data_IF_513776637353
#
_entry.id   IF_513776637353
#
_cell.length_a   1.000
_cell.length_b   1.000
_cell.length_c   1.000
_cell.angle_alpha   90.00
_cell.angle_beta   90.00
_cell.angle_gamma   90.00
#
_symmetry.space_group_name_H-M   'P 1'
#
loop_
_entity.id
_entity.type
_entity.pdbx_description
1 polymer ?
#
# COMPACT_ATOMS: atom_id res chain seq x y z
N UNK A 1 -0.46 33.12 8.30
CA UNK A 1 0.45 32.73 7.18
C UNK A 1 1.67 32.37 7.56
N UNK A 2 2.10 31.32 8.02
CA UNK A 2 3.37 31.17 8.23
C UNK A 2 4.21 30.69 6.84
N UNK A 3 5.66 30.97 7.00
CA UNK A 3 6.47 30.70 6.10
C UNK A 3 6.60 29.09 5.53
N UNK A 4 6.45 28.98 4.82
CA UNK A 4 7.22 27.02 4.75
C UNK A 4 8.15 26.92 3.85
N UNK A 5 9.03 26.03 3.76
CA UNK A 5 10.44 26.30 3.41
C UNK A 5 9.86 25.53 1.79
N UNK A 6 8.74 24.68 1.70
CA UNK A 6 8.06 24.39 0.74
C UNK A 6 6.82 24.50 0.47
N UNK A 7 6.87 25.92 -0.46
CA UNK A 7 5.81 26.40 -0.35
C UNK A 7 4.43 26.16 -1.84
N UNK A 8 5.57 24.99 -2.59
CA UNK A 8 4.82 24.50 -3.88
C UNK A 8 4.46 23.10 -3.61
N UNK A 9 4.38 22.60 -2.39
CA UNK A 9 3.73 21.05 -2.00
C UNK A 9 2.20 21.26 -2.35
N UNK A 10 1.29 22.36 -2.21
CA UNK A 10 0.14 22.42 -2.26
C UNK A 10 -0.39 22.29 -4.01
N UNK A 11 0.94 22.58 -4.91
CA UNK A 11 0.26 22.42 -6.13
C UNK A 11 0.98 21.25 -6.74
N UNK A 12 1.71 20.57 -6.75
CA UNK A 12 3.12 19.32 -7.23
C UNK A 12 2.52 18.09 -6.90
N UNK A 13 1.38 17.96 -6.63
CA UNK A 13 0.85 16.39 -6.46
C UNK A 13 -0.06 16.26 -7.57
N UNK A 14 -0.65 15.11 -7.54
CA UNK A 14 -1.57 14.31 -7.98
C UNK A 14 -2.85 14.62 -7.23
N UNK A 15 -2.67 14.51 -6.00
CA UNK A 15 -3.59 14.63 -5.00
C UNK A 15 -3.95 16.06 -4.94
N UNK A 16 -3.14 17.23 -5.17
CA UNK A 16 -3.11 18.83 -5.41
C UNK A 16 -3.85 19.58 -6.28
N UNK A 17 -4.82 18.78 -6.93
CA UNK A 17 -5.45 19.52 -8.06
C UNK A 17 -6.09 21.05 -7.73
N UNK A 18 -6.00 21.81 -8.42
CA UNK A 18 -6.48 22.89 -8.79
C UNK A 18 -8.78 22.56 -8.79
N UNK A 19 -9.39 22.89 -8.01
CA UNK A 19 -10.62 22.48 -8.39
C UNK A 19 -11.35 23.71 -9.11
N UNK A 20 -12.28 23.65 -9.74
CA UNK A 20 -12.97 24.51 -10.50
C UNK A 20 -14.12 25.33 -9.67
N UNK A 21 -13.83 26.09 -8.61
CA UNK A 21 -14.86 26.55 -7.52
C UNK A 21 -16.83 25.74 -8.18
N UNK A 22 -17.05 26.71 -9.30
CA UNK A 22 -18.19 26.62 -9.70
C UNK A 22 -18.66 24.83 -10.07
N UNK A 23 -18.00 23.91 -10.07
CA UNK A 23 -18.66 22.51 -9.81
C UNK A 23 -18.71 22.00 -8.25
N UNK A 24 -17.95 22.81 -7.38
CA UNK A 24 -18.12 22.41 -5.70
C UNK A 24 -18.22 22.68 -5.11
N UNK A 25 -18.83 24.73 -5.17
CA UNK A 25 -19.07 25.28 -4.32
C UNK A 25 -21.09 24.52 -2.99
N UNK A 26 -20.73 23.76 -3.95
CA UNK A 26 -22.69 23.65 -3.65
C UNK A 26 -22.39 22.39 -2.36
N UNK A 27 -20.82 21.64 -2.81
CA UNK A 27 -20.53 20.32 -2.42
C UNK A 27 -19.51 20.50 -1.20
N UNK A 28 -19.51 21.63 -0.09
CA UNK A 28 -17.98 21.70 0.51
C UNK A 28 -18.55 20.65 1.40
N UNK A 29 -17.08 20.25 2.39
CA UNK A 29 -16.76 19.31 3.15
C UNK A 29 -17.47 17.91 2.90
N UNK A 30 -18.11 17.60 3.28
CA UNK A 30 -18.76 16.34 3.56
C UNK A 30 -19.17 15.39 2.40
N UNK A 31 -19.70 16.86 1.64
CA UNK A 31 -20.93 16.47 0.69
C UNK A 31 -19.79 15.99 -0.66
N UNK A 32 -18.72 16.98 -0.38
CA UNK A 32 -17.79 16.61 -1.67
C UNK A 32 -17.62 15.56 -2.45
N UNK A 33 -17.80 14.56 -1.30
CA UNK A 33 -17.80 12.95 -2.32
C UNK A 33 -19.15 13.12 -3.39
N UNK A 34 -20.26 13.42 -2.98
CA UNK A 34 -21.63 13.43 -3.62
C UNK A 34 -21.14 14.51 -4.83
N UNK A 35 -20.30 15.44 -5.15
CA UNK A 35 -20.05 15.99 -6.25
C UNK A 35 -19.97 15.52 -8.04
N UNK A 36 -21.24 15.85 -8.89
CA UNK A 36 -21.00 15.14 -9.85
C UNK A 36 -19.93 15.94 -10.96
N UNK A 37 -19.33 16.72 -10.02
CA UNK A 37 -18.07 16.98 -10.59
C UNK A 37 -16.80 16.00 -10.55
N UNK A 38 -17.09 14.96 -9.75
CA UNK A 38 -15.73 13.50 -9.43
C UNK A 38 -16.10 12.78 -10.40
N UNK A 39 -17.45 13.05 -11.23
CA UNK A 39 -17.75 12.12 -12.12
C UNK A 39 -17.22 12.69 -14.06
N UNK A 40 -17.58 13.96 -13.86
CA UNK A 40 -17.69 14.89 -15.21
C UNK A 40 -16.61 15.75 -14.98
N UNK A 41 -15.45 15.56 -14.11
CA UNK A 41 -14.64 16.89 -13.87
C UNK A 41 -14.10 18.24 -15.07
N UNK A 42 -14.49 19.31 -14.96
CA UNK A 42 -13.88 20.23 -15.85
C UNK A 42 -12.57 20.78 -15.54
N UNK A 43 -11.53 20.64 -16.70
CA UNK A 43 -10.10 21.00 -16.01
C UNK A 43 -9.76 21.51 -17.28
N UNK A 44 -8.36 22.43 -17.15
CA UNK A 44 -7.92 22.79 -18.08
C UNK A 44 -6.26 21.50 -18.49
N UNK A 45 -6.92 20.68 -18.45
CA UNK A 45 -5.76 19.48 -18.57
C UNK A 45 -5.88 18.72 -20.16
N UNK A 46 -4.85 18.13 -20.98
CA UNK A 46 -4.95 17.88 -22.12
C UNK A 46 -6.10 16.82 -22.52
N UNK A 47 -6.43 16.09 -21.80
CA UNK A 47 -8.11 15.56 -22.24
C UNK A 47 -9.15 15.94 -21.42
N UNK A 48 -10.29 15.46 -21.99
CA UNK A 48 -11.81 15.54 -20.93
C UNK A 48 -12.04 14.52 -21.33
N UNK A 49 -12.99 14.70 -19.82
CA UNK A 49 -13.70 13.49 -19.74
C UNK A 49 -14.86 13.32 -20.57
N UNK A 50 -14.96 12.17 -21.31
CA UNK A 50 -16.31 11.96 -22.01
C UNK A 50 -17.15 10.76 -21.37
N UNK A 51 -16.72 9.78 -21.24
CA UNK A 51 -17.79 8.84 -20.59
C UNK A 51 -16.48 8.12 -18.59
N UNK A 52 -17.31 8.34 -17.58
CA UNK A 52 -16.58 7.61 -16.66
C UNK A 52 -17.85 6.74 -16.40
N UNK A 53 -17.11 5.54 -16.12
CA UNK A 53 -18.33 4.12 -15.38
C UNK A 53 -17.31 3.57 -14.44
N UNK A 54 -17.77 3.97 -13.13
CA UNK A 54 -16.89 3.59 -12.17
C UNK A 54 -16.48 2.10 -11.60
N UNK A 55 -15.67 1.68 -11.99
CA UNK A 55 -15.01 0.23 -11.77
C UNK A 55 -15.25 -0.69 -13.54
N UNK A 56 -15.25 0.30 -14.35
CA UNK A 56 -15.41 0.04 -15.86
C UNK A 56 -14.39 0.58 -16.62
N UNK A 57 -14.87 1.44 -17.41
CA UNK A 57 -14.60 2.59 -18.20
C UNK A 57 -14.19 4.14 -17.85
N UNK A 58 -12.73 4.32 -18.39
CA UNK A 58 -12.99 6.08 -18.60
C UNK A 58 -12.43 6.62 -19.81
N UNK A 59 -13.23 6.89 -20.34
CA UNK A 59 -12.88 7.13 -22.18
C UNK A 59 -12.55 9.08 -21.85
N UNK A 60 -11.55 9.45 -22.78
CA UNK A 60 -11.55 10.69 -22.61
C UNK A 60 -11.13 11.16 -24.20
N UNK A 61 -11.74 11.80 -24.38
CA UNK A 61 -11.41 13.21 -25.74
C UNK A 61 -10.18 14.13 -25.54
N UNK A 62 -9.50 14.27 -26.73
CA UNK A 62 -9.08 15.38 -26.97
C UNK A 62 -9.70 16.83 -26.11
N UNK A 63 -8.49 17.96 -25.50
CA UNK A 63 -9.15 18.83 -24.87
C UNK A 63 -8.05 20.18 -26.20
N UNK A 64 -9.42 20.43 -27.05
CA UNK A 64 -8.69 21.15 -27.94
C UNK A 64 -8.49 22.99 -27.74
N UNK A 65 -8.58 23.12 -25.89
CA UNK A 65 -8.21 24.17 -25.95
C UNK A 65 -7.01 23.68 -24.64
N UNK A 66 -6.64 22.93 -24.88
CA UNK A 66 -5.27 22.64 -24.17
C UNK A 66 -4.15 23.72 -25.00
N UNK A 67 -3.49 24.23 -23.63
CA UNK A 67 -2.39 25.31 -23.85
C UNK A 67 -1.30 25.04 -24.83
N UNK A 68 -0.87 24.19 -24.91
CA UNK A 68 -0.32 23.42 -25.95
C UNK A 68 -0.24 22.30 -26.89
N UNK A 69 -0.35 23.05 -28.29
CA UNK A 69 -1.29 22.22 -29.47
C UNK A 69 -0.30 21.24 -29.58
N UNK A 70 0.89 21.15 -28.98
CA UNK A 70 1.65 20.03 -30.11
C UNK A 70 1.58 19.00 -28.96
N UNK A 71 0.81 18.89 -27.85
CA UNK A 71 0.10 18.27 -26.87
C UNK A 71 -0.83 17.93 -26.24
N UNK A 72 -1.93 17.22 -26.57
CA UNK A 72 -1.69 15.33 -26.04
C UNK A 72 -1.28 14.92 -27.23
N UNK A 73 -1.11 13.86 -27.54
CA UNK A 73 -0.70 12.99 -29.07
C UNK A 73 -1.63 12.30 -29.36
N UNK A 74 -2.49 11.85 -28.85
CA UNK A 74 -3.67 11.02 -28.92
C UNK A 74 -4.78 11.52 -28.67
N UNK A 75 -5.87 11.06 -29.51
CA UNK A 75 -6.92 12.03 -30.08
C UNK A 75 -8.59 11.34 -28.98
N UNK A 76 -8.07 9.94 -28.84
CA UNK A 76 -8.92 9.15 -27.74
C UNK A 76 -8.01 8.74 -26.74
N UNK A 77 -8.18 8.61 -25.45
CA UNK A 77 -7.78 7.38 -24.52
C UNK A 77 -8.92 6.55 -23.75
N UNK A 78 -8.93 5.57 -23.40
CA UNK A 78 -9.24 4.51 -23.09
C UNK A 78 -8.72 3.71 -21.81
N UNK A 79 -9.00 3.88 -20.52
CA UNK A 79 -8.72 3.46 -19.20
C UNK A 79 -9.82 2.48 -19.03
N UNK A 80 -9.59 0.88 -19.30
CA UNK A 80 -10.24 -0.20 -18.88
C UNK A 80 -9.78 -0.39 -17.07
N UNK A 81 -10.54 -0.45 -16.40
CA UNK A 81 -10.43 -1.20 -15.17
C UNK A 81 -11.26 -2.52 -14.67
N UNK A 82 -11.43 -2.64 -13.67
CA UNK A 82 -12.19 -4.07 -12.94
C UNK A 82 -11.29 -5.20 -13.57
N UNK A 83 -10.26 -5.75 -14.17
CA UNK A 83 -9.62 -6.39 -14.09
C UNK A 83 -8.51 -6.90 -13.83
N UNK A 84 -7.94 -8.08 -13.31
CA UNK A 84 -6.90 -9.05 -12.76
C UNK A 84 -5.36 -8.11 -13.95
N UNK A 85 -4.62 -8.11 -12.92
CA UNK A 85 -3.35 -7.68 -13.55
C UNK A 85 -2.70 -8.73 -14.25
N UNK A 86 -2.96 -9.83 -14.33
CA UNK A 86 -2.52 -11.02 -15.51
C UNK A 86 -2.95 -10.58 -16.19
N UNK A 87 -4.30 -10.68 -16.45
CA UNK A 87 -5.66 -10.53 -17.87
C UNK A 87 -5.00 -8.92 -18.17
N UNK A 88 -4.46 -7.79 -17.89
CA UNK A 88 -4.01 -7.05 -18.49
C UNK A 88 -2.80 -6.87 -19.08
N UNK A 89 -1.74 -7.86 -18.21
CA UNK A 89 -0.48 -8.49 -19.17
C UNK A 89 -1.03 -8.60 -20.42
N UNK A 90 -1.25 -9.83 -20.02
CA UNK A 90 -1.89 -10.76 -21.52
C UNK A 90 -2.56 -9.60 -22.57
N UNK A 91 -3.38 -8.83 -22.53
CA UNK A 91 -3.92 -7.67 -23.08
C UNK A 91 -3.55 -7.35 -24.14
N UNK A 92 -2.02 -7.04 -23.38
CA UNK A 92 -0.84 -6.01 -24.22
C UNK A 92 0.28 -7.21 -24.75
N UNK A 93 0.72 -8.14 -24.10
CA UNK A 93 1.53 -8.68 -24.97
C UNK A 93 1.34 -10.43 -25.66
N UNK A 94 -0.27 -10.17 -25.47
CA UNK A 94 -0.48 -11.96 -26.04
C UNK A 94 -1.75 -10.98 -27.20
N UNK A 95 -2.94 -10.79 -26.53
CA UNK A 95 -4.10 -10.37 -27.93
C UNK A 95 -3.99 -9.27 -28.69
N UNK A 96 -3.05 -7.92 -28.01
CA UNK A 96 -3.36 -6.43 -28.49
C UNK A 96 -4.39 -6.01 -28.33
N UNK A 97 -5.28 -6.20 -27.45
CA UNK A 97 -6.59 -5.25 -26.92
C UNK A 97 -5.93 -4.26 -26.19
N UNK A 98 -5.23 -3.99 -26.22
CA UNK A 98 -4.07 -2.82 -24.99
C UNK A 98 -3.32 -2.69 -25.18
N UNK A 99 -2.94 -1.33 -25.49
CA UNK A 99 -1.83 -0.98 -25.65
C UNK A 99 -0.51 -0.39 -24.69
N UNK A 100 -1.43 -0.65 -23.40
CA UNK A 100 -0.53 -0.01 -22.16
C UNK A 100 -1.28 -0.56 -20.94
N UNK A 101 -0.31 -1.49 -20.38
CA UNK A 101 -1.07 -1.35 -19.29
C UNK A 101 -0.03 -1.07 -17.67
N UNK A 102 -0.81 -0.70 -16.33
CA UNK A 102 0.05 -0.08 -15.50
C UNK A 102 0.30 -0.99 -14.00
N UNK A 103 1.04 -0.76 -13.56
CA UNK A 103 1.09 -1.05 -12.16
C UNK A 103 1.07 -2.93 -12.33
N UNK A 104 1.69 -3.46 -13.28
CA UNK A 104 2.03 -4.86 -13.27
C UNK A 104 2.11 -5.92 -12.34
N UNK A 105 1.47 -6.14 -10.97
CA UNK A 105 1.89 -6.59 -9.94
C UNK A 105 1.70 -8.16 -10.19
N UNK A 106 2.49 -8.85 -11.39
CA UNK A 106 2.16 -10.28 -11.97
C UNK A 106 3.69 -10.94 -11.45
N UNK A 107 3.59 -12.44 -10.61
CA UNK A 107 4.95 -13.29 -10.60
C UNK A 107 5.69 -12.85 -11.56
N UNK A 108 6.89 -12.80 -11.26
CA UNK A 108 7.91 -13.07 -12.83
C UNK A 108 7.63 -14.23 -13.35
N UNK A 109 7.76 -15.35 -12.99
CA UNK A 109 7.34 -16.27 -13.80
C UNK A 109 5.80 -16.14 -14.54
N UNK A 110 5.05 -15.65 -14.17
CA UNK A 110 4.28 -15.21 -15.30
C UNK A 110 4.09 -14.27 -16.51
N UNK A 111 5.52 -13.35 -16.10
CA UNK A 111 5.67 -12.34 -16.95
C UNK A 111 6.66 -12.39 -17.83
N UNK A 112 7.71 -13.32 -17.50
CA UNK A 112 8.73 -13.62 -18.16
C UNK A 112 8.31 -14.01 -19.51
N UNK A 113 7.83 -15.53 -19.43
CA UNK A 113 7.40 -15.77 -20.69
C UNK A 113 6.54 -14.73 -21.74
N UNK A 114 5.81 -13.66 -21.41
CA UNK A 114 4.78 -13.04 -21.96
C UNK A 114 5.72 -12.13 -22.70
N UNK A 115 6.70 -11.41 -21.81
CA UNK A 115 8.07 -10.52 -22.20
C UNK A 115 8.71 -10.96 -23.26
N UNK A 116 9.06 -12.30 -22.74
CA UNK A 116 9.95 -12.85 -23.81
C UNK A 116 9.37 -13.24 -25.33
N UNK A 117 8.14 -13.34 -25.57
CA UNK A 117 7.07 -13.65 -26.65
C UNK A 117 7.38 -12.31 -27.49
N UNK A 118 8.13 -11.41 -27.33
CA UNK A 118 8.09 -10.33 -28.24
C UNK A 118 7.50 -9.13 -28.75
N UNK A 119 5.61 -9.31 -28.27
CA UNK A 119 4.75 -8.17 -29.25
C UNK A 119 4.75 -7.23 -27.49
N UNK A 120 5.36 -6.74 -26.81
CA UNK A 120 5.55 -5.69 -25.95
C UNK A 120 6.92 -5.23 -25.34
N UNK A 121 6.96 -4.13 -24.75
CA UNK A 121 8.16 -4.11 -24.09
C UNK A 121 7.34 -3.95 -22.48
N UNK A 122 8.21 -4.33 -21.46
CA UNK A 122 8.14 -4.34 -19.70
C UNK A 122 9.63 -2.98 -19.28
N UNK A 123 8.81 -1.96 -19.25
CA UNK A 123 9.20 -0.78 -19.02
C UNK A 123 9.36 -1.30 -17.12
N UNK A 124 10.33 -0.52 -16.55
CA UNK A 124 10.67 -1.12 -14.92
C UNK A 124 11.35 0.72 -14.84
N UNK A 125 10.67 1.38 -13.84
CA UNK A 125 11.43 2.15 -13.25
C UNK A 125 11.59 2.76 -11.83
N UNK A 126 12.63 2.81 -11.15
CA UNK A 126 12.14 3.54 -9.75
C UNK A 126 11.60 4.32 -9.17
N UNK A 127 10.64 3.82 -8.14
CA UNK A 127 10.02 4.83 -7.58
C UNK A 127 10.21 4.61 -6.10
N UNK A 128 9.32 5.93 -5.54
CA UNK A 128 9.48 6.29 -4.14
C UNK A 128 8.45 4.99 -3.52
N UNK A 129 7.62 4.69 -4.16
CA UNK A 129 7.01 3.86 -3.75
C UNK A 129 7.31 1.96 -3.75
N UNK A 130 7.23 1.39 -2.09
CA UNK A 130 7.86 0.09 -1.52
C UNK A 130 6.50 -0.63 -1.16
N UNK A 131 6.75 -2.05 -1.08
CA UNK A 131 5.56 -3.17 -0.19
C UNK A 131 6.41 -3.02 1.08
N UNK A 132 5.40 -3.00 1.76
CA UNK A 132 5.82 -2.97 3.30
C UNK A 132 4.51 -3.58 4.41
N UNK A 133 5.22 -3.80 5.54
CA UNK A 133 4.58 -4.48 6.56
C UNK A 133 4.01 -3.57 7.90
N UNK A 134 3.07 -3.49 8.16
CA UNK A 134 2.11 -2.63 8.83
C UNK A 134 2.07 -3.55 9.65
N UNK A 135 2.87 -2.67 11.31
CA UNK A 135 2.14 -3.59 12.51
C UNK A 135 1.13 -3.21 13.43
N UNK A 136 0.15 -3.33 13.71
CA UNK A 136 -0.61 -2.45 14.90
C UNK A 136 -0.30 -2.29 15.80
N UNK A 137 0.08 -1.19 16.25
CA UNK A 137 0.68 -1.46 18.23
C UNK A 137 -0.80 -1.36 19.37
N UNK A 138 -2.24 -1.49 18.56
CA UNK A 138 -3.55 -1.49 18.81
C UNK A 138 -3.38 -2.69 18.93
N UNK A 139 -4.68 -3.60 20.34
CA UNK A 139 -5.15 -4.78 20.35
C UNK A 139 -6.23 -4.78 19.02
N UNK A 140 -5.97 -5.61 18.14
CA UNK A 140 -7.15 -5.83 17.00
C UNK A 140 -8.25 -6.47 17.32
N UNK A 141 -8.15 -7.42 18.25
CA UNK A 141 -9.14 -8.07 19.41
C UNK A 141 -9.85 -7.77 20.34
N UNK A 142 -9.19 -6.72 20.91
CA UNK A 142 -9.87 -5.84 22.18
C UNK A 142 -11.19 -4.54 21.67
N UNK A 143 -12.35 -4.70 22.21
CA UNK A 143 -13.06 -3.73 21.59
C UNK A 143 -13.64 -2.89 22.93
N UNK A 144 -13.29 -1.27 22.17
CA UNK A 144 -13.73 -0.35 23.49
C UNK A 144 -14.39 0.30 22.30
N UNK A 145 -15.75 0.94 23.20
CA UNK A 145 -16.86 1.45 22.65
C UNK A 145 -17.27 1.39 21.27
N UNK A 146 -17.55 -0.43 20.72
CA UNK A 146 -17.76 -0.59 19.92
C UNK A 146 -16.58 -0.55 18.82
N UNK A 147 -15.77 -0.31 18.66
CA UNK A 147 -14.52 -0.62 17.64
C UNK A 147 -13.10 -1.17 18.54
N UNK A 148 -12.23 -2.16 17.29
CA UNK A 148 -11.55 -2.55 17.78
C UNK A 148 -9.90 -1.83 17.47
N UNK A 149 -8.56 -1.98 17.67
CA UNK A 149 -7.54 -1.27 17.00
C UNK A 149 -7.56 0.17 17.63
N UNK A 150 -8.36 0.43 18.58
CA UNK A 150 -8.03 1.78 19.41
C UNK A 150 -6.90 1.94 19.90
N UNK A 151 -6.47 3.33 19.97
CA UNK A 151 -4.76 3.83 20.55
C UNK A 151 -5.03 3.44 22.31
N UNK A 152 -6.10 3.42 22.58
CA UNK A 152 -6.09 3.33 24.12
C UNK A 152 -5.92 2.02 24.34
N UNK A 153 -5.93 0.94 23.64
CA UNK A 153 -5.62 -0.69 23.96
C UNK A 153 -3.82 -0.57 23.16
N UNK A 154 -3.54 -2.27 24.13
CA UNK A 154 -1.83 -2.29 23.53
C UNK A 154 -1.96 -3.69 23.59
N UNK A 155 -1.37 -3.67 22.10
CA UNK A 155 -1.33 -4.73 20.95
C UNK A 155 -0.20 -6.40 22.32
N UNK A 156 -0.72 -7.12 22.16
CA UNK A 156 -0.47 -8.06 23.02
C UNK A 156 0.95 -8.91 22.70
N UNK A 157 1.38 -8.45 21.93
CA UNK A 157 3.01 -8.67 21.77
C UNK A 157 3.29 -7.63 20.88
N UNK A 158 2.73 -7.46 19.87
CA UNK A 158 3.50 -6.32 18.38
C UNK A 158 4.06 -5.35 19.13
N UNK A 159 3.37 -5.10 20.74
CA UNK A 159 4.15 -3.24 21.33
C UNK A 159 5.26 -3.81 22.02
N UNK A 160 6.12 -4.94 21.96
CA UNK A 160 7.30 -5.33 22.41
C UNK A 160 8.01 -5.26 21.05
N UNK A 161 9.39 -4.54 21.17
CA UNK A 161 10.29 -4.05 20.42
C UNK A 161 10.68 -5.47 19.94
N UNK A 162 11.09 -6.81 20.67
CA UNK A 162 12.26 -7.55 20.47
C UNK A 162 11.10 -8.80 19.75
N UNK A 163 10.00 -8.62 19.69
CA UNK A 163 8.96 -9.33 18.81
C UNK A 163 8.92 -8.68 17.85
N UNK A 164 8.43 -7.22 17.05
CA UNK A 164 8.71 -6.55 16.03
C UNK A 164 10.30 -7.06 15.18
N UNK A 165 11.16 -7.13 15.90
CA UNK A 165 12.90 -7.01 15.65
C UNK A 165 12.59 -8.55 15.06
N UNK A 166 12.17 -9.37 16.07
CA UNK A 166 12.39 -11.06 15.61
C UNK A 166 11.44 -11.14 14.23
N UNK A 167 10.14 -10.77 14.32
CA UNK A 167 9.46 -10.75 12.73
C UNK A 167 9.92 -10.29 11.29
N UNK A 168 10.87 -9.03 11.52
CA UNK A 168 11.41 -8.30 10.62
C UNK A 168 12.78 -9.41 9.96
N UNK A 169 14.03 -9.44 11.26
CA UNK A 169 14.62 -10.38 10.86
C UNK A 169 14.35 -11.74 10.07
N UNK A 170 13.23 -12.46 10.57
CA UNK A 170 13.05 -13.76 9.71
C UNK A 170 12.89 -13.35 8.45
N UNK A 171 12.33 -12.36 7.78
CA UNK A 171 12.20 -12.43 6.78
C UNK A 171 13.23 -11.52 5.50
N UNK A 172 13.65 -12.72 4.57
CA UNK A 172 14.69 -12.79 3.44
C UNK A 172 14.35 -11.68 2.62
N UNK A 173 14.16 -10.68 2.55
CA UNK A 173 13.72 -9.23 1.33
C UNK A 173 14.24 -9.38 0.13
N UNK A 174 15.80 -10.04 -0.01
CA UNK A 174 16.20 -10.45 -1.33
C UNK A 174 15.66 -11.16 -1.82
N UNK A 175 15.30 -12.24 -1.48
CA UNK A 175 14.59 -13.78 -1.77
C UNK A 175 13.26 -13.55 -2.47
N UNK A 176 12.61 -13.15 -1.85
CA UNK A 176 11.18 -12.46 -2.15
C UNK A 176 11.23 -11.38 -3.41
N UNK A 177 12.06 -10.52 -3.14
CA UNK A 177 12.69 -9.32 -4.57
C UNK A 177 12.95 -10.47 -5.43
N UNK A 178 13.89 -11.23 -5.67
CA UNK A 178 14.27 -12.41 -6.69
C UNK A 178 13.05 -12.98 -7.67
N UNK A 179 12.12 -13.95 -6.53
CA UNK A 179 11.67 -14.96 -6.57
C UNK A 179 10.28 -14.39 -7.40
N UNK A 180 9.85 -12.87 -6.95
CA UNK A 180 8.67 -12.56 -7.32
C UNK A 180 8.45 -11.69 -8.26
N UNK A 181 9.88 -11.00 -8.31
CA UNK A 181 9.69 -9.40 -9.05
C UNK A 181 10.88 -9.66 -10.42
N UNK A 182 11.86 -11.38 -10.13
CA UNK A 182 12.56 -11.52 -11.11
C UNK A 182 13.81 -10.10 -11.31
N UNK A 183 14.25 -10.05 -12.56
CA UNK A 183 15.09 -9.01 -12.88
C UNK A 183 14.38 -7.64 -12.56
N UNK A 184 13.14 -7.25 -12.51
CA UNK A 184 12.88 -6.03 -11.91
C UNK A 184 12.55 -6.07 -10.34
N UNK A 185 12.62 -6.84 -9.68
CA UNK A 185 12.54 -6.54 -7.88
C UNK A 185 13.78 -5.79 -7.50
N UNK A 186 13.62 -5.30 -6.71
CA UNK A 186 14.39 -4.32 -5.84
C UNK A 186 14.30 -4.01 -4.26
N UNK A 187 15.00 -4.49 -3.32
CA UNK A 187 14.62 -4.56 -1.83
C UNK A 187 15.54 -3.95 -1.29
N UNK A 188 14.68 -3.16 -0.41
CA UNK A 188 15.17 -1.86 0.48
C UNK A 188 14.95 -2.31 2.42
N UNK A 189 15.85 -1.82 2.62
CA UNK A 189 15.57 -1.59 4.17
C UNK A 189 14.95 -0.07 5.05
N UNK A 190 15.36 0.75 4.09
CA UNK A 190 14.54 2.49 4.02
C UNK A 190 13.40 2.27 4.37
N UNK A 191 12.15 2.75 4.65
CA UNK A 191 10.95 3.46 5.14
C UNK A 191 10.75 4.61 4.03
N UNK A 192 12.10 5.18 3.49
CA UNK A 192 12.51 6.18 2.23
C UNK A 192 13.04 5.55 1.52
N UNK A 193 12.88 5.39 0.40
CA UNK A 193 13.44 5.16 -0.76
C UNK A 193 13.61 5.66 -2.18
N UNK A 194 13.20 7.44 -1.93
CA UNK A 194 13.34 8.86 -2.92
C UNK A 194 12.86 9.90 -1.97
N UNK A 195 13.17 10.78 -2.37
CA UNK A 195 14.73 11.15 -3.32
C UNK A 195 16.03 10.34 -3.09
N UNK A 196 17.09 10.16 -3.65
CA UNK A 196 18.00 9.31 -3.20
C UNK A 196 18.88 9.76 -1.93
N UNK A 197 19.12 11.67 -1.67
CA UNK A 197 19.87 12.47 -0.97
C UNK A 197 19.27 11.93 0.65
N UNK A 198 18.06 11.26 0.60
CA UNK A 198 17.48 11.54 1.98
C UNK A 198 17.05 9.17 2.42
N UNK A 199 17.83 9.28 1.45
CA UNK A 199 17.94 7.26 1.60
C UNK A 199 18.89 6.97 2.62
N UNK A 200 19.04 6.45 3.99
CA UNK A 200 19.55 6.15 5.05
C UNK A 200 21.04 4.87 4.38
N UNK A 201 21.97 5.39 4.38
CA UNK A 201 23.17 4.16 4.15
C UNK A 201 23.39 3.60 5.08
N UNK A 202 22.91 3.83 6.64
CA UNK A 202 23.07 3.06 7.65
C UNK A 202 22.04 1.85 8.12
N UNK A 203 20.87 2.01 7.46
CA UNK A 203 19.93 0.95 7.73
C UNK A 203 20.56 -0.48 7.38
N UNK A 204 20.26 -1.08 8.09
CA UNK A 204 20.52 -3.01 7.52
C UNK A 204 18.96 -3.76 8.35
N UNK A 205 18.78 -5.14 7.20
CA UNK A 205 17.94 -5.67 7.19
C UNK A 205 17.99 -7.25 7.03
N UNK A 206 19.56 -7.86 6.86
CA UNK A 206 19.93 -8.61 6.77
C UNK A 206 18.76 -9.96 7.30
N UNK A 207 18.43 -11.04 6.97
CA UNK A 207 17.60 -12.22 7.48
C UNK A 207 18.76 -13.02 8.59
N UNK A 208 18.24 -12.80 9.86
CA UNK A 208 18.57 -13.69 10.80
C UNK A 208 17.79 -14.40 11.91
N UNK A 209 17.27 -15.72 11.24
CA UNK A 209 16.31 -16.27 11.93
C UNK A 209 16.71 -16.99 13.32
N UNK A 210 18.11 -16.95 13.44
CA UNK A 210 18.64 -17.68 14.44
C UNK A 210 18.92 -16.27 16.24
N UNK A 211 19.03 -15.29 15.51
CA UNK A 211 18.59 -13.89 15.93
C UNK A 211 17.28 -13.50 16.45
N UNK A 212 16.37 -13.76 15.67
CA UNK A 212 14.92 -13.71 15.67
C UNK A 212 14.45 -15.03 17.19
N UNK A 213 15.03 -15.97 16.74
CA UNK A 213 14.16 -16.94 17.57
C UNK A 213 15.14 -16.79 19.26
N UNK A 214 16.53 -15.90 19.57
CA UNK A 214 16.94 -15.45 20.72
C UNK A 214 16.02 -14.08 20.65
N UNK A 215 15.80 -13.38 20.29
CA UNK A 215 15.04 -12.15 20.57
C UNK A 215 13.57 -12.87 20.91
N UNK A 216 12.85 -13.73 20.39
CA UNK A 216 11.57 -14.10 21.06
C UNK A 216 11.63 -15.11 22.16
N UNK A 217 12.84 -15.51 22.50
CA UNK A 217 13.65 -16.25 23.71
C UNK A 217 13.80 -14.99 24.95
N UNK A 218 14.12 -14.69 24.80
CA UNK A 218 14.37 -13.55 25.79
C UNK A 218 13.51 -12.45 25.51
N UNK A 219 11.87 -12.28 24.93
CA UNK A 219 10.55 -11.34 24.86
C UNK A 219 10.22 -12.93 25.67
N UNK A 220 10.27 -13.88 26.57
CA UNK A 220 9.55 -14.39 27.22
C UNK A 220 8.63 -16.06 26.37
N UNK A 221 8.74 -15.86 25.17
CA UNK A 221 7.69 -17.06 24.27
C UNK A 221 8.58 -18.03 23.58
N UNK A 222 8.39 -18.91 24.75
CA UNK A 222 8.65 -20.26 24.65
C UNK A 222 8.11 -21.24 23.43
N UNK A 223 9.26 -21.81 22.70
CA UNK A 223 8.59 -22.97 21.88
C UNK A 223 7.56 -23.99 22.51
N UNK A 224 6.42 -23.85 22.38
CA UNK A 224 5.46 -25.14 22.63
C UNK A 224 5.62 -26.29 22.09
N UNK A 225 4.80 -27.35 22.43
CA UNK A 225 4.64 -28.81 22.24
C UNK A 225 4.24 -29.11 20.32
N UNK A 226 3.48 -27.86 20.22
CA UNK A 226 3.18 -28.06 18.31
C UNK A 226 4.29 -27.36 17.65
N UNK A 227 5.50 -27.09 18.48
CA UNK A 227 6.18 -26.03 17.47
C UNK A 227 6.05 -24.68 17.37
N UNK A 228 5.09 -24.14 17.95
CA UNK A 228 4.78 -22.82 18.12
C UNK A 228 5.12 -21.86 19.51
N UNK A 229 5.40 -20.95 19.34
CA UNK A 229 5.90 -20.25 20.15
C UNK A 229 4.76 -19.32 21.38
N UNK A 230 4.43 -19.66 22.67
CA UNK A 230 3.31 -18.98 23.63
C UNK A 230 4.07 -18.60 24.94
N UNK A 231 3.09 -17.63 25.24
CA UNK A 231 3.99 -17.00 26.53
C UNK A 231 2.32 -16.27 27.38
N UNK A 232 2.51 -16.59 28.79
CA UNK A 232 1.24 -16.34 29.38
C UNK A 232 0.14 -17.22 28.63
N UNK A 233 0.21 -18.58 28.49
CA UNK A 233 -1.07 -19.33 27.80
C UNK A 233 -1.79 -18.61 26.83
N UNK A 234 -0.71 -17.58 25.49
CA UNK A 234 -1.09 -17.07 24.38
C UNK A 234 -0.25 -18.09 23.47
N UNK A 235 -0.78 -18.29 22.15
CA UNK A 235 0.30 -18.70 21.10
C UNK A 235 0.55 -16.98 19.97
N UNK A 236 1.89 -17.30 19.84
CA UNK A 236 2.12 -16.56 19.35
C UNK A 236 1.60 -16.67 17.27
N UNK A 237 0.61 -16.08 17.64
CA UNK A 237 -0.27 -16.22 16.03
C UNK A 237 -0.71 -15.02 15.81
N UNK A 238 -0.41 -14.63 14.25
CA UNK A 238 -0.54 -13.34 13.46
C UNK A 238 -1.60 -13.67 12.70
N UNK A 239 -2.43 -12.83 12.47
CA UNK A 239 -3.44 -11.98 11.39
C UNK A 239 -2.58 -11.32 10.58
N UNK A 240 -2.37 -11.97 9.25
CA UNK A 240 -1.77 -11.02 8.50
C UNK A 240 -2.53 -10.78 7.34
N UNK A 241 -3.17 -9.61 6.86
CA UNK A 241 -4.01 -9.32 6.34
C UNK A 241 -3.38 -8.46 4.74
N UNK A 242 -3.45 -8.38 3.61
CA UNK A 242 -2.91 -7.34 2.44
C UNK A 242 -4.35 -7.38 1.70
N UNK A 243 -4.27 -6.73 0.63
CA UNK A 243 -5.60 -7.00 -0.95
C UNK A 243 -5.17 -8.24 -1.32
N UNK A 244 -6.16 -8.61 -2.49
CA UNK A 244 -6.16 -9.47 -3.47
C UNK A 244 -5.35 -8.96 -4.69
N UNK A 245 -4.05 -9.90 -4.76
CA UNK A 245 -3.16 -9.30 -5.57
C UNK A 245 -2.44 -10.59 -5.31
N UNK A 246 -1.85 -11.57 -6.62
CA UNK A 246 -1.29 -12.50 -6.90
C UNK A 246 0.60 -12.38 -6.18
N UNK A 247 1.12 -11.46 -6.39
CA UNK A 247 2.52 -10.55 -6.06
C UNK A 247 2.28 -10.71 -4.26
N UNK A 248 1.79 -10.16 -3.92
CA UNK A 248 1.00 -9.83 -2.11
C UNK A 248 0.91 -11.09 -1.78
N UNK A 249 -0.24 -11.98 -2.22
CA UNK A 249 -0.82 -13.53 -2.01
C UNK A 249 0.80 -14.33 -1.64
N UNK A 250 1.71 -14.57 -2.49
CA UNK A 250 2.80 -14.44 -2.43
C UNK A 250 3.57 -14.55 -1.64
N UNK A 251 3.86 -13.47 -1.49
CA UNK A 251 4.79 -12.98 -0.46
C UNK A 251 4.54 -13.32 1.39
N UNK A 252 2.92 -13.55 1.20
CA UNK A 252 2.77 -13.74 2.36
C UNK A 252 2.55 -15.24 2.36
N UNK A 253 2.56 -16.04 1.78
CA UNK A 253 3.09 -16.90 1.92
C UNK A 253 4.78 -17.33 2.01
N UNK A 254 5.27 -16.43 1.43
CA UNK A 254 6.77 -16.72 2.03
C UNK A 254 7.29 -16.29 3.31
N UNK A 255 6.97 -15.13 3.78
CA UNK A 255 6.57 -14.53 4.94
C UNK A 255 6.07 -15.58 5.96
N UNK A 256 5.20 -16.19 6.04
CA UNK A 256 4.38 -17.37 6.61
C UNK A 256 5.61 -18.08 6.89
N UNK A 257 5.97 -18.95 5.59
CA UNK A 257 6.99 -20.06 5.60
C UNK A 257 8.48 -19.38 6.45
N UNK A 258 8.58 -18.38 6.27
CA UNK A 258 9.48 -17.68 7.17
C UNK A 258 9.44 -17.83 8.72
N UNK A 259 8.27 -17.14 9.24
CA UNK A 259 8.28 -17.04 10.65
C UNK A 259 7.59 -18.38 10.99
N UNK A 260 7.19 -19.21 10.18
CA UNK A 260 7.11 -20.80 11.00
C UNK A 260 8.33 -21.30 11.52
N UNK A 261 9.43 -21.47 11.00
CA UNK A 261 10.62 -21.41 11.21
C UNK A 261 11.50 -21.17 12.13
N UNK A 262 10.76 -19.61 12.73
CA UNK A 262 10.84 -19.39 14.13
C UNK A 262 9.68 -19.67 15.46
N UNK A 263 8.75 -20.04 15.13
CA UNK A 263 7.52 -20.78 16.26
C UNK A 263 6.87 -19.55 15.69
N UNK A 264 6.42 -19.12 14.68
CA UNK A 264 5.14 -18.30 14.80
C UNK A 264 4.76 -18.31 13.89
N UNK A 265 3.14 -18.66 14.15
CA UNK A 265 2.21 -19.00 13.13
C UNK A 265 1.53 -17.59 12.78
N UNK A 266 1.41 -17.96 11.21
CA UNK A 266 0.44 -16.50 10.61
C UNK A 266 -0.61 -17.45 9.88
N UNK A 267 -1.73 -16.70 10.29
CA UNK A 267 -3.48 -17.04 9.56
C UNK A 267 -3.37 -15.51 8.24
N UNK A 268 -3.48 -16.21 7.42
CA UNK A 268 -3.47 -15.41 6.22
C UNK A 268 -4.89 -14.82 5.62
N UNK A 269 -4.68 -13.25 5.54
CA UNK A 269 -6.03 -12.56 5.23
C UNK A 269 -6.07 -12.16 3.63
N UNK A 270 -6.64 -12.14 2.22
CA UNK A 270 -7.10 -11.63 1.46
C UNK A 270 -8.17 -10.74 1.22
N UNK A 271 -8.16 -9.34 1.16
CA UNK A 271 -9.24 -8.46 0.61
C UNK A 271 -9.38 -7.92 -0.54
N UNK A 272 -10.58 -7.87 -1.03
CA UNK A 272 -10.25 -6.88 -2.62
C UNK A 272 -10.27 -5.86 -2.47
N UNK A 273 -9.46 -5.49 -3.26
CA UNK A 273 -8.87 -4.17 -3.26
C UNK A 273 -9.81 -3.14 -3.50
N UNK A 274 -10.76 -3.21 -3.79
CA UNK A 274 -11.85 -1.67 -3.62
C UNK A 274 -12.72 -1.50 -2.33
N UNK A 275 -12.14 -3.11 -1.43
CA UNK A 275 -13.05 -2.99 -0.33
C UNK A 275 -11.69 -2.50 1.32
N UNK A 276 -10.42 -3.06 0.28
CA UNK A 276 -9.44 -2.63 0.81
C UNK A 276 -8.77 -1.53 1.30
N UNK A 277 -9.31 -1.00 0.19
CA UNK A 277 -8.65 0.65 -0.13
C UNK A 277 -10.08 1.80 0.44
N UNK A 278 -10.97 1.65 0.45
CA UNK A 278 -12.10 2.02 0.61
C UNK A 278 -12.04 2.79 2.37
N UNK A 279 -11.95 3.89 2.18
CA UNK A 279 -12.39 4.77 3.41
C UNK A 279 -13.89 5.25 4.31
N UNK A 280 -14.09 4.42 3.76
CA UNK A 280 -15.74 4.35 4.44
C UNK A 280 -16.20 3.97 5.68
N UNK A 281 -16.19 4.61 6.71
CA UNK A 281 -16.55 4.44 8.07
C UNK A 281 -17.02 3.34 8.24
N UNK A 282 -18.35 2.65 7.70
CA UNK A 282 -18.71 1.66 7.53
C UNK A 282 -18.24 0.44 7.13
N UNK A 283 -17.33 0.49 7.11
CA UNK A 283 -16.09 -0.77 6.05
C UNK A 283 -14.57 -1.34 7.10
N UNK A 284 -15.34 -1.94 7.74
CA UNK A 284 -14.98 -2.95 8.80
C UNK A 284 -13.47 -3.53 8.63
N UNK A 285 -13.37 -3.84 6.97
CA UNK A 285 -12.06 -4.24 6.13
C UNK A 285 -11.21 -3.68 5.96
N UNK A 286 -11.41 -2.48 6.08
CA UNK A 286 -10.24 -1.48 5.13
C UNK A 286 -9.05 -0.94 5.87
N UNK A 287 -7.84 -0.51 5.54
CA UNK A 287 -6.82 -0.50 6.01
C UNK A 287 -6.81 0.54 7.61
N UNK A 288 -7.88 1.32 7.41
CA UNK A 288 -7.98 2.38 8.59
C UNK A 288 -8.37 1.83 9.44
N UNK A 289 -9.11 0.96 9.28
CA UNK A 289 -9.84 0.31 10.79
C UNK A 289 -9.02 -0.80 11.27
N UNK A 290 -7.91 -1.87 10.44
CA UNK A 290 -6.96 -2.13 10.38
C UNK A 290 -6.98 -3.65 11.72
N UNK A 291 -8.19 -4.21 11.67
CA UNK A 291 -8.53 -5.18 12.34
C UNK A 291 -7.92 -6.52 12.05
N UNK A 292 -6.46 -6.38 12.19
CA UNK A 292 -5.60 -7.16 12.05
C UNK A 292 -4.44 -7.21 12.74
N UNK A 293 -3.44 -8.07 12.83
CA UNK A 293 -1.91 -7.94 13.69
C UNK A 293 -1.34 -7.29 12.86
N UNK A 294 -0.79 -7.68 11.56
CA UNK A 294 0.23 -7.16 10.74
C UNK A 294 -0.95 -6.44 9.01
N UNK A 295 -0.50 -5.90 8.58
CA UNK A 295 -0.82 -5.62 7.08
C UNK A 295 -0.13 -4.75 5.95
N UNK A 296 -0.36 -5.87 4.98
CA UNK A 296 0.65 -5.65 3.56
C UNK A 296 0.14 -4.57 2.38
N UNK A 297 1.11 -3.58 2.04
CA UNK A 297 0.19 -2.70 1.02
C UNK A 297 1.59 -1.77 0.42
N UNK A 298 1.52 -1.43 -0.52
CA UNK A 298 2.37 0.08 -0.88
C UNK A 298 1.87 0.94 -0.89
N UNK A 299 3.27 2.45 -0.38
CA UNK A 299 3.12 3.49 0.12
C UNK A 299 4.32 3.93 0.08
N UNK A 300 4.55 5.18 -0.68
CA UNK A 300 6.15 6.14 -0.33
C UNK A 300 5.62 7.69 -0.59
N UNK A 301 6.96 8.22 -0.72
CA UNK A 301 6.42 9.46 -0.87
C UNK A 301 6.40 9.44 -2.28
N UNK A 302 5.41 10.81 -2.25
CA UNK A 302 4.87 11.55 -3.66
C UNK A 302 5.42 13.08 -3.60
N UNK A 303 6.04 13.24 -2.90
CA UNK A 303 6.82 14.54 -2.73
C UNK A 303 8.05 14.90 -2.84
N UNK A 304 9.05 16.13 -2.98
CA UNK A 304 10.07 15.94 -3.28
C UNK A 304 10.82 15.45 -1.85
N UNK A 305 9.94 16.42 -1.00
CA UNK A 305 10.09 16.52 0.80
C UNK A 305 9.38 15.38 1.61
N UNK A 306 9.91 15.08 2.04
CA UNK A 306 9.19 13.62 3.12
C UNK A 306 8.53 13.56 4.40
N UNK A 307 8.49 14.92 4.45
CA UNK A 307 7.52 15.86 5.69
C UNK A 307 6.49 15.03 5.82
N UNK A 308 5.41 15.24 4.66
CA UNK A 308 4.36 14.57 4.79
C UNK A 308 4.16 12.97 4.78
N UNK A 309 5.39 12.29 4.44
CA UNK A 309 5.18 11.33 4.08
C UNK A 309 5.60 10.20 5.48
N UNK A 310 6.66 11.29 6.04
CA UNK A 310 6.59 10.89 7.49
C UNK A 310 5.80 11.36 8.68
N UNK A 311 4.42 11.85 8.49
CA UNK A 311 3.57 12.51 8.80
C UNK A 311 2.50 11.37 9.35
N UNK A 312 2.52 10.02 8.63
CA UNK A 312 1.82 8.92 8.81
C UNK A 312 2.44 8.05 10.37
N UNK A 313 3.75 8.75 10.92
CA UNK A 313 3.62 7.99 11.98
C UNK A 313 3.85 8.87 13.04
N UNK A 314 3.00 9.94 13.65
CA UNK A 314 3.12 10.77 14.18
C UNK A 314 1.66 10.72 14.63
N UNK A 315 1.79 11.15 15.97
CA UNK A 315 0.18 11.02 16.98
C UNK A 315 -0.34 11.65 16.72
N UNK A 316 -0.36 12.83 16.06
CA UNK A 316 -1.75 13.91 15.74
C UNK A 316 -2.47 12.89 14.63
N UNK A 317 -1.93 12.12 14.16
CA UNK A 317 -2.13 11.65 12.77
C UNK A 317 -2.86 9.85 12.86
N UNK A 318 -2.88 9.57 14.03
CA UNK A 318 -3.39 8.16 15.00
C UNK A 318 -4.44 7.99 14.59
N UNK A 319 -5.05 6.93 13.55
CA UNK A 319 -6.23 6.52 13.03
C UNK A 319 -6.91 5.76 14.44
N UNK A 320 -8.37 6.31 14.31
CA UNK A 320 -9.00 5.82 15.82
C UNK A 320 -10.48 6.17 14.91
N UNK A 321 -11.41 5.25 16.07
CA UNK A 321 -13.07 5.65 15.70
C UNK A 321 -13.11 7.76 16.35
N UNK A 322 -12.82 8.18 16.71
CA UNK A 322 -13.15 9.54 17.16
C UNK A 322 -12.66 10.61 15.84
N UNK A 323 -11.52 9.41 14.93
CA UNK A 323 -11.66 10.84 13.94
C UNK A 323 -12.38 9.88 12.62
N UNK A 324 -13.05 8.86 12.62
CA UNK A 324 -13.71 8.06 11.80
C UNK A 324 -12.72 7.35 10.62
N UNK A 325 -11.94 7.12 11.51
CA UNK A 325 -10.19 6.41 11.27
C UNK A 325 -9.83 6.77 9.59
N UNK A 326 -9.77 8.11 9.87
CA UNK A 326 -9.00 8.87 8.84
C UNK A 326 -7.83 9.63 8.73
N UNK A 327 -7.03 9.31 10.16
CA UNK A 327 -5.82 9.74 10.35
C UNK A 327 -4.81 8.51 9.20
N UNK A 328 -3.64 9.36 9.31
CA UNK A 328 -2.23 8.30 8.24
C UNK A 328 -1.76 7.53 9.03
N UNK A 329 -1.77 7.39 10.36
CA UNK A 329 -0.78 6.55 11.02
C UNK A 329 -1.59 5.36 11.35
N UNK A 330 -1.57 4.48 10.30
CA UNK A 330 -2.27 3.39 10.61
C UNK A 330 -1.68 2.27 11.55
N UNK A 331 -0.73 2.19 11.84
CA UNK A 331 -0.13 1.40 12.54
C UNK A 331 -0.08 1.60 14.20
N UNK A 332 -1.06 3.13 14.83
CA UNK A 332 -1.38 3.49 16.13
C UNK A 332 -0.11 3.55 17.08
N UNK A 333 0.98 3.77 16.31
CA UNK A 333 2.33 4.08 17.20
C UNK A 333 2.38 5.44 17.59
N UNK A 334 2.71 5.43 19.11
CA UNK A 334 2.82 6.86 19.45
C UNK A 334 3.98 7.18 20.31
#
# INVERSE_FOLDING_TARGET
KKASPNPYEAFVSANNVILQKKQFQDYMGEKAKDAPGNLKPIGTGPYKVREFKPGDVVVYDLNENYRDPARPFFKEVQIKGGGDATSAARAVFQTGDADYAWNLQVPWTVMQPLVNAGKGEAVTLPSSQFERLNMNFADPNTEVNGARSEPSTKHPFLSDLKVRQALGLAIDRKQIAEQLYGAYGKWTCNVLNAPPDFVSPNTKCDPDPEKAKQLLDEAGWKVGADGIREKDGKKLKVLFQTSVNPVRQATQELIKAAWAKIGVDAELKAVNAGVFFDSAAGNTDNIGHFYADIQMYTSGSDQPDPTNFFAQWTSPQVAAKANEWRGTNLTRYQ
#
